data_IF_837897149774
#
_entry.id   IF_837897149774
#
_cell.length_a   1.000
_cell.length_b   1.000
_cell.length_c   1.000
_cell.angle_alpha   90.00
_cell.angle_beta   90.00
_cell.angle_gamma   90.00
#
_symmetry.space_group_name_H-M   'P 1'
#
loop_
_entity.id
_entity.type
_entity.pdbx_description
1 polymer ?
#
# COMPACT_ATOMS: atom_id res chain seq x y z
N UNK A 1 -8.28 8.28 -11.47
CA UNK A 1 -8.29 8.15 -10.25
C UNK A 1 -9.48 9.57 -10.15
N UNK A 2 -10.46 8.93 -9.18
CA UNK A 2 -11.63 9.94 -8.69
C UNK A 2 -11.03 10.49 -7.64
N UNK A 3 -10.56 11.74 -7.42
CA UNK A 3 -10.33 11.93 -5.64
C UNK A 3 -11.62 12.25 -4.78
N UNK A 4 -12.06 11.89 -3.17
CA UNK A 4 -12.89 12.06 -2.54
C UNK A 4 -12.81 13.67 -1.62
N UNK A 5 -13.67 14.75 -2.30
CA UNK A 5 -13.67 15.79 -1.94
C UNK A 5 -14.14 15.65 -0.38
N UNK A 6 -13.13 16.37 0.27
CA UNK A 6 -13.78 17.34 1.73
C UNK A 6 -14.05 18.30 1.90
N UNK A 7 -15.21 18.28 2.57
CA UNK A 7 -15.93 19.36 2.90
C UNK A 7 -14.63 20.58 3.80
N UNK A 8 -14.86 21.94 3.43
CA UNK A 8 -14.08 22.65 4.27
C UNK A 8 -14.78 23.02 5.87
N UNK A 9 -13.97 22.95 7.24
CA UNK A 9 -15.02 22.69 7.99
C UNK A 9 -15.41 21.57 8.77
N UNK A 10 -15.56 20.39 7.72
CA UNK A 10 -16.25 19.35 7.60
C UNK A 10 -15.09 18.12 8.93
N UNK A 11 -14.81 18.01 10.14
CA UNK A 11 -13.65 17.31 10.29
C UNK A 11 -14.33 16.02 10.55
N UNK A 12 -15.45 15.74 10.97
CA UNK A 12 -15.97 14.06 10.40
C UNK A 12 -15.87 13.56 8.85
N UNK A 13 -15.36 13.87 8.07
CA UNK A 13 -15.32 13.47 6.99
C UNK A 13 -13.54 12.71 7.01
N UNK A 14 -12.42 13.23 7.78
CA UNK A 14 -11.01 12.85 8.20
C UNK A 14 -10.91 11.95 9.06
N UNK A 15 -12.31 11.16 9.60
CA UNK A 15 -12.01 10.36 10.55
C UNK A 15 -11.36 8.81 9.74
N UNK A 16 -11.30 8.66 8.97
CA UNK A 16 -10.43 7.23 7.94
C UNK A 16 -8.59 7.88 8.10
N UNK A 17 -8.29 8.96 8.12
CA UNK A 17 -6.56 9.52 8.24
C UNK A 17 -6.80 9.78 9.74
N UNK A 18 -7.34 10.58 10.29
CA UNK A 18 -7.38 10.39 11.73
C UNK A 18 -6.94 8.68 12.25
N UNK A 19 -7.76 7.81 12.32
CA UNK A 19 -7.44 6.52 12.87
C UNK A 19 -6.15 6.15 12.30
N UNK A 20 -6.00 6.00 11.03
CA UNK A 20 -4.33 5.91 10.38
C UNK A 20 -2.95 6.57 10.94
N UNK A 21 -3.05 7.63 11.26
CA UNK A 21 -2.43 8.54 12.33
C UNK A 21 -2.36 7.92 13.55
N UNK A 22 -3.40 7.36 14.35
CA UNK A 22 -3.52 7.18 15.32
C UNK A 22 -2.41 6.23 16.16
N UNK A 23 -2.82 4.74 15.30
CA UNK A 23 -2.08 3.87 14.80
C UNK A 23 -0.57 3.73 14.68
N UNK A 24 -0.17 4.89 13.26
CA UNK A 24 0.74 5.18 13.34
C UNK A 24 1.65 5.66 14.63
N UNK A 25 1.24 6.19 15.06
CA UNK A 25 1.62 7.13 16.48
C UNK A 25 2.08 5.94 17.39
N UNK A 26 0.95 5.29 17.87
CA UNK A 26 0.87 4.15 18.86
C UNK A 26 1.71 3.07 18.66
N UNK A 27 1.95 2.53 17.37
CA UNK A 27 2.45 1.47 17.30
C UNK A 27 4.05 1.34 16.61
N UNK A 28 4.33 2.75 16.29
CA UNK A 28 5.32 3.12 15.52
C UNK A 28 6.44 4.07 16.04
N UNK A 29 5.61 5.46 16.00
CA UNK A 29 6.52 6.71 17.11
C UNK A 29 6.78 6.55 18.58
N UNK A 30 5.58 6.48 19.07
CA UNK A 30 6.18 6.06 20.06
C UNK A 30 6.91 4.54 20.84
N UNK A 31 6.85 3.66 20.31
CA UNK A 31 7.79 3.21 20.61
C UNK A 31 9.22 3.04 20.59
N UNK A 32 10.05 3.94 19.54
CA UNK A 32 11.16 4.43 19.42
C UNK A 32 11.26 5.80 20.32
N UNK A 33 13.10 5.89 20.17
CA UNK A 33 13.52 7.02 20.50
C UNK A 33 14.45 7.60 19.16
N UNK A 34 14.46 8.04 18.58
CA UNK A 34 15.17 8.16 17.26
C UNK A 34 16.18 9.25 17.56
N UNK A 35 17.34 8.88 16.76
CA UNK A 35 18.82 9.75 17.26
C UNK A 35 18.98 10.42 15.94
N UNK A 36 18.77 10.10 15.04
CA UNK A 36 19.04 10.12 13.55
C UNK A 36 17.88 9.87 12.33
N UNK A 37 17.70 10.82 11.53
CA UNK A 37 16.61 10.93 10.69
C UNK A 37 17.00 9.81 9.25
N UNK A 38 18.22 9.30 9.47
CA UNK A 38 18.38 7.99 8.54
C UNK A 38 17.83 6.62 8.99
N UNK A 39 17.79 6.67 10.67
CA UNK A 39 17.25 6.09 11.45
C UNK A 39 15.31 5.52 11.69
N UNK A 40 15.12 6.81 11.45
CA UNK A 40 13.49 7.17 11.48
C UNK A 40 13.32 7.10 9.91
N UNK A 41 13.49 6.95 8.43
CA UNK A 41 13.56 6.46 7.69
C UNK A 41 13.61 5.12 7.11
N UNK A 42 14.41 4.25 8.11
CA UNK A 42 14.38 2.90 8.07
C UNK A 42 13.19 2.45 8.93
N UNK A 43 13.11 2.44 10.22
CA UNK A 43 12.06 2.50 11.03
C UNK A 43 10.61 2.63 10.26
N UNK A 44 10.02 3.76 9.63
CA UNK A 44 9.21 3.93 9.22
C UNK A 44 8.78 3.62 7.91
N UNK A 45 9.94 3.03 6.84
CA UNK A 45 10.13 2.74 5.73
C UNK A 45 9.59 0.91 6.00
N UNK A 46 9.90 0.53 7.16
CA UNK A 46 10.07 -0.96 7.74
C UNK A 46 8.33 -1.32 7.96
N UNK A 47 7.87 -0.37 8.85
CA UNK A 47 6.21 -0.23 9.27
C UNK A 47 5.94 -0.06 8.31
N UNK A 48 5.90 0.35 7.21
CA UNK A 48 4.83 0.90 6.25
C UNK A 48 4.86 -0.74 5.36
N UNK A 49 6.04 -1.97 5.44
CA UNK A 49 6.13 -2.87 4.47
C UNK A 49 4.71 -3.66 5.57
N UNK A 50 5.23 -3.36 6.54
CA UNK A 50 4.53 -4.17 7.32
C UNK A 50 3.29 -3.83 7.45
N UNK A 51 2.76 -3.03 7.55
CA UNK A 51 0.75 -2.52 7.32
C UNK A 51 0.35 -2.55 6.47
N UNK A 52 1.44 -1.92 5.13
CA UNK A 52 0.61 -2.69 4.17
C UNK A 52 0.48 -4.00 3.29
N UNK A 53 2.12 -4.69 3.37
CA UNK A 53 1.80 -5.98 3.11
C UNK A 53 1.91 -7.46 3.55
N UNK A 54 1.80 -6.88 5.06
CA UNK A 54 1.79 -8.32 6.26
C UNK A 54 0.78 -8.49 7.00
N UNK A 55 0.18 -7.17 7.14
CA UNK A 55 -0.77 -6.80 8.41
C UNK A 55 -1.96 -7.28 8.18
N UNK A 56 -3.02 -8.64 8.23
CA UNK A 56 -4.29 -8.83 7.88
C UNK A 56 -5.39 -7.69 8.68
N UNK A 57 -6.38 -7.23 7.90
CA UNK A 57 -7.15 -6.25 8.74
C UNK A 57 -8.73 -6.77 8.50
N UNK A 58 -8.81 -7.21 9.93
CA UNK A 58 -9.92 -8.06 10.42
C UNK A 58 -11.49 -7.38 9.66
N UNK A 59 -11.53 -6.29 10.16
CA UNK A 59 -12.97 -5.39 10.25
C UNK A 59 -13.31 -4.57 8.93
N UNK A 60 -12.52 -3.74 8.28
CA UNK A 60 -12.51 -3.00 7.24
C UNK A 60 -11.90 -3.82 5.85
N UNK A 61 -11.35 -4.77 5.59
CA UNK A 61 -10.71 -5.41 4.33
C UNK A 61 -10.95 -6.74 4.04
N UNK A 62 -11.54 -7.54 5.16
CA UNK A 62 -11.97 -8.73 5.04
C UNK A 62 -10.64 -10.11 5.36
N UNK A 63 -10.08 -9.18 6.32
CA UNK A 63 -8.51 -10.13 6.92
C UNK A 63 -7.60 -9.74 5.70
N UNK A 64 -7.90 -9.02 4.19
CA UNK A 64 -6.70 -8.98 3.39
C UNK A 64 -5.83 -7.64 3.72
N UNK A 65 -4.70 -7.70 3.60
CA UNK A 65 -3.59 -6.38 3.48
C UNK A 65 -4.05 -5.25 2.61
N UNK A 66 -3.84 -4.02 2.92
CA UNK A 66 -4.01 -2.97 1.70
C UNK A 66 -3.59 -2.70 0.32
N UNK A 67 -2.30 -3.40 0.66
CA UNK A 67 -1.82 -4.41 -0.93
C UNK A 67 -2.47 -5.11 -1.63
N UNK A 68 -3.01 -6.11 -0.89
CA UNK A 68 -3.97 -7.16 -1.82
C UNK A 68 -5.01 -6.57 -2.12
N UNK A 69 -6.10 -5.80 -1.14
CA UNK A 69 -7.15 -5.16 -1.41
C UNK A 69 -6.84 -3.98 -2.53
N UNK A 70 -5.66 -3.47 -2.70
CA UNK A 70 -5.38 -2.46 -3.78
C UNK A 70 -4.95 -2.86 -5.20
N UNK A 71 -4.36 -4.30 -5.32
CA UNK A 71 -4.45 -5.10 -6.73
C UNK A 71 -6.21 -5.77 -7.07
N UNK A 72 -6.91 -6.37 -5.74
CA UNK A 72 -8.44 -6.55 -6.51
C UNK A 72 -8.90 -5.50 -7.26
N UNK A 73 -9.24 -4.36 -6.24
CA UNK A 73 -9.56 -3.16 -7.00
C UNK A 73 -8.88 -2.90 -8.51
N UNK A 74 -7.38 -3.27 -8.77
CA UNK A 74 -6.79 -2.40 -10.07
C UNK A 74 -7.48 -3.83 -11.33
N UNK A 75 -7.61 -5.60 -10.53
CA UNK A 75 -8.45 -6.16 -11.56
C UNK A 75 -9.17 -5.85 -11.74
N UNK A 76 -10.76 -5.29 -11.41
CA UNK A 76 -11.75 -5.12 -11.40
C UNK A 76 -12.24 -3.68 -12.09
N UNK A 77 -11.28 -2.89 -12.45
CA UNK A 77 -11.18 -1.81 -13.02
C UNK A 77 -10.90 -2.45 -14.69
N UNK A 78 -11.79 -2.32 -15.86
CA UNK A 78 -11.50 -2.73 -17.23
C UNK A 78 -10.39 -1.53 -17.91
N UNK A 79 -10.61 -0.15 -17.22
CA UNK A 79 -9.40 0.55 -17.86
C UNK A 79 -8.28 0.87 -17.36
N UNK A 80 -7.84 -0.41 -16.07
CA UNK A 80 -6.56 -0.71 -15.52
C UNK A 80 -6.21 -1.60 -16.40
N UNK A 81 -6.53 -3.04 -16.73
CA UNK A 81 -6.25 -4.31 -16.92
C UNK A 81 -5.29 -3.94 -18.07
N UNK A 82 -6.01 -3.16 -18.76
CA UNK A 82 -5.26 -3.00 -20.65
C UNK A 82 -3.97 -2.72 -20.25
N UNK A 83 -3.48 -1.54 -19.13
CA UNK A 83 -1.89 -1.94 -19.33
C UNK A 83 -1.08 -2.43 -18.63
N UNK A 84 -1.59 -3.32 -17.75
CA UNK A 84 -0.85 -4.54 -16.74
C UNK A 84 -0.71 -5.94 -17.72
N UNK A 85 -1.24 -6.27 -18.40
CA UNK A 85 -1.40 -7.17 -19.31
C UNK A 85 -0.47 -6.78 -20.91
N UNK A 86 -0.17 -5.84 -20.68
CA UNK A 86 0.55 -4.79 -22.03
C UNK A 86 2.54 -5.24 -21.09
N UNK A 87 2.43 -5.17 -20.06
CA UNK A 87 4.30 -5.32 -19.30
C UNK A 87 4.12 -6.43 -18.78
N UNK A 88 3.21 -7.71 -18.59
CA UNK A 88 3.39 -8.85 -18.26
C UNK A 88 4.11 -9.77 -19.84
N UNK A 89 3.82 -9.41 -20.25
CA UNK A 89 3.49 -10.25 -21.69
C UNK A 89 4.91 -9.97 -22.23
N UNK A 90 5.78 -9.08 -22.01
CA UNK A 90 7.21 -8.98 -22.53
C UNK A 90 8.14 -9.64 -21.76
N UNK A 91 7.88 -10.44 -20.54
CA UNK A 91 8.85 -11.27 -19.24
C UNK A 91 8.75 -12.45 -19.99
N UNK A 92 8.25 -13.21 -20.85
CA UNK A 92 8.04 -14.84 -21.62
C UNK A 92 8.54 -14.56 -22.82
N UNK A 93 9.68 -14.85 -23.46
CA UNK A 93 10.28 -15.39 -24.84
C UNK A 93 11.61 -15.07 -25.05
N UNK A 94 12.68 -16.23 -24.27
CA UNK A 94 13.07 -16.72 -25.29
C UNK A 94 14.71 -17.45 -24.08
N UNK A 95 14.58 -19.03 -23.85
CA UNK A 95 16.07 -19.27 -23.38
C UNK A 95 16.99 -19.16 -24.92
N UNK A 96 18.21 -18.90 -24.75
CA UNK A 96 19.37 -19.01 -25.56
C UNK A 96 19.54 -20.12 -25.50
N UNK A 97 19.11 -21.32 -26.77
CA UNK A 97 19.11 -22.82 -26.79
C UNK A 97 19.96 -22.71 -28.15
N UNK A 98 21.36 -22.82 -28.98
CA UNK A 98 21.76 -23.56 -30.11
C UNK A 98 23.03 -23.85 -29.65
N UNK A 99 23.35 -24.22 -29.20
CA UNK A 99 25.24 -25.05 -29.64
C UNK A 99 24.70 -25.89 -30.84
N UNK A 100 25.74 -25.34 -31.81
CA UNK A 100 26.75 -26.13 -32.46
C UNK A 100 27.54 -25.22 -33.23
#
# INVERSE_FOLDING_TARGET
>A
MQTLYIDPGSPWQNGFIESVHRRFRDECLNQEIFFSIAETRVVVGDYRRLYNGERPHSSSLDYQTPDEFAQNLTIQSPRYTANLTAKVIQFSGSPQACRT
#
